data_IF_464068564718
#
_entry.id   IF_464068564718
#
_cell.length_a   1.000
_cell.length_b   1.000
_cell.length_c   1.000
_cell.angle_alpha   90.00
_cell.angle_beta   90.00
_cell.angle_gamma   90.00
#
_symmetry.space_group_name_H-M   'P 1'
#
loop_
_entity.id
_entity.type
_entity.pdbx_description
1 polymer ?
#
# COMPACT_ATOMS: atom_id res chain seq x y z
N UNK A 1 -38.26 -46.90 -2.35
CA UNK A 1 -37.88 -45.51 -2.38
C UNK A 1 -36.66 -44.74 -2.14
N UNK A 2 -35.75 -45.21 -2.83
CA UNK A 2 -34.61 -44.49 -2.67
C UNK A 2 -33.43 -44.65 -3.10
N UNK A 3 -33.02 -43.60 -4.25
CA UNK A 3 -32.30 -44.27 -5.33
C UNK A 3 -32.15 -42.71 -5.95
N UNK A 4 -32.50 -41.59 -6.06
CA UNK A 4 -32.99 -40.52 -6.94
C UNK A 4 -31.95 -39.42 -6.35
N UNK A 5 -32.11 -38.96 -5.21
CA UNK A 5 -31.93 -37.74 -4.02
C UNK A 5 -30.10 -37.77 -4.35
N UNK A 6 -29.02 -39.28 -4.35
CA UNK A 6 -27.79 -38.63 -4.05
C UNK A 6 -26.82 -38.17 -5.35
N UNK A 7 -27.44 -38.13 -6.93
CA UNK A 7 -27.18 -37.59 -8.00
C UNK A 7 -26.93 -36.15 -8.18
N UNK A 8 -28.27 -35.63 -7.52
CA UNK A 8 -27.94 -34.30 -7.97
C UNK A 8 -27.10 -33.16 -6.97
N UNK A 9 -27.04 -33.68 -5.94
CA UNK A 9 -25.65 -33.02 -5.23
C UNK A 9 -24.57 -32.83 -5.07
N UNK A 10 -23.94 -33.98 -6.00
CA UNK A 10 -22.73 -34.53 -6.58
C UNK A 10 -22.13 -33.50 -7.39
N UNK A 11 -23.63 -33.39 -8.31
CA UNK A 11 -23.39 -32.35 -9.70
C UNK A 11 -22.92 -30.81 -8.94
N UNK A 12 -23.57 -30.22 -8.19
CA UNK A 12 -23.70 -29.09 -7.68
C UNK A 12 -22.23 -29.03 -6.58
N UNK A 13 -21.98 -29.79 -6.09
CA UNK A 13 -20.44 -29.62 -5.62
C UNK A 13 -19.72 -29.43 -6.37
N UNK A 14 -19.52 -29.93 -7.73
CA UNK A 14 -18.97 -29.85 -8.83
C UNK A 14 -18.59 -28.60 -9.56
N UNK A 15 -19.80 -27.92 -9.39
CA UNK A 15 -20.17 -26.60 -9.94
C UNK A 15 -19.50 -25.16 -9.34
N UNK A 16 -19.62 -25.30 -7.80
CA UNK A 16 -19.35 -24.57 -7.05
C UNK A 16 -17.93 -24.67 -6.50
N UNK A 17 -17.07 -25.57 -6.45
CA UNK A 17 -15.82 -25.72 -6.43
C UNK A 17 -15.12 -24.71 -7.73
N UNK A 18 -15.60 -24.79 -8.77
CA UNK A 18 -14.63 -24.82 -9.87
C UNK A 18 -15.02 -22.94 -9.78
N UNK A 19 -15.56 -22.36 -9.36
CA UNK A 19 -15.19 -20.48 -9.02
C UNK A 19 -14.35 -19.92 -8.06
N UNK A 20 -14.00 -20.50 -7.21
CA UNK A 20 -13.30 -19.79 -6.26
C UNK A 20 -11.98 -20.30 -6.21
N UNK A 21 -11.49 -21.11 -7.49
CA UNK A 21 -10.25 -21.70 -7.62
C UNK A 21 -9.41 -21.22 -8.72
N UNK A 22 -10.00 -20.20 -9.41
CA UNK A 22 -9.83 -19.43 -10.78
C UNK A 22 -8.69 -17.43 -10.88
N UNK A 23 -8.92 -17.56 -9.42
CA UNK A 23 -8.20 -16.14 -9.23
C UNK A 23 -7.05 -15.80 -9.41
N UNK A 24 -6.11 -17.20 -8.87
CA UNK A 24 -4.75 -17.50 -8.42
C UNK A 24 -3.70 -17.52 -9.51
N UNK A 25 -4.57 -17.52 -10.21
CA UNK A 25 -3.40 -17.20 -11.73
C UNK A 25 -3.07 -15.42 -11.83
N UNK A 26 -1.63 -15.85 -11.11
CA UNK A 26 -0.80 -14.04 -11.05
C UNK A 26 -0.78 -13.99 -12.24
N UNK A 27 -1.69 -12.89 -13.03
CA UNK A 27 -1.75 -12.03 -13.85
C UNK A 27 -0.03 -10.95 -13.54
N UNK A 28 0.65 -11.82 -14.37
CA UNK A 28 2.10 -10.83 -14.59
C UNK A 28 1.60 -9.71 -15.55
N UNK A 29 1.61 -8.32 -15.12
CA UNK A 29 1.52 -7.14 -16.20
C UNK A 29 2.37 -7.58 -17.22
N UNK A 30 1.65 -7.24 -18.57
CA UNK A 30 2.99 -7.51 -19.56
C UNK A 30 3.98 -6.41 -19.40
N UNK A 31 5.03 -7.09 -19.64
CA UNK A 31 6.33 -6.08 -19.85
C UNK A 31 6.69 -5.19 -21.06
N UNK A 32 5.85 -5.37 -21.68
CA UNK A 32 5.28 -4.79 -23.85
C UNK A 32 5.08 -3.85 -23.25
N UNK A 33 5.42 -2.84 -24.14
CA UNK A 33 4.41 -1.20 -24.33
C UNK A 33 3.36 -1.74 -25.05
N UNK A 34 3.62 -2.67 -25.80
CA UNK A 34 2.14 -3.47 -26.68
C UNK A 34 0.80 -4.18 -25.93
N UNK A 35 1.65 -5.14 -24.68
CA UNK A 35 0.86 -5.70 -24.23
C UNK A 35 -0.19 -4.81 -22.72
N UNK A 36 0.87 -3.78 -22.73
CA UNK A 36 0.40 -2.31 -21.66
C UNK A 36 -0.29 -1.71 -22.60
N UNK A 37 -0.55 -1.26 -23.44
CA UNK A 37 -1.46 -1.31 -24.13
C UNK A 37 -3.03 -1.82 -24.33
N UNK A 38 -2.99 -2.99 -24.69
CA UNK A 38 -3.70 -3.91 -25.04
C UNK A 38 -4.70 -4.56 -23.23
N UNK A 39 -4.17 -3.81 -22.01
CA UNK A 39 -4.15 -4.30 -20.98
C UNK A 39 -4.96 -2.91 -20.66
N UNK A 40 -4.53 -1.52 -20.65
CA UNK A 40 -5.36 -0.26 -21.02
C UNK A 40 -6.80 -0.43 -21.56
N UNK A 41 -6.55 -1.18 -22.86
CA UNK A 41 -8.35 -1.45 -23.71
C UNK A 41 -8.91 -2.07 -22.97
N UNK A 42 -7.99 -2.91 -22.87
CA UNK A 42 -9.55 -4.17 -21.70
C UNK A 42 -9.73 -3.33 -20.32
N UNK A 43 -9.12 -2.68 -20.01
CA UNK A 43 -9.59 -2.09 -18.82
C UNK A 43 -10.98 -1.48 -19.13
N UNK A 44 -10.27 -0.09 -19.84
CA UNK A 44 -11.60 0.95 -20.31
C UNK A 44 -13.06 0.18 -21.00
N UNK A 45 -12.76 -0.81 -21.90
CA UNK A 45 -14.04 -1.90 -22.00
C UNK A 45 -14.54 -2.73 -21.11
N UNK A 46 -13.36 -3.03 -20.05
CA UNK A 46 -14.14 -3.18 -18.63
C UNK A 46 -14.75 -2.21 -17.83
N UNK A 47 -15.07 -1.09 -18.16
CA UNK A 47 -15.76 0.10 -17.83
C UNK A 47 -14.78 0.30 -16.69
N UNK A 48 -13.76 0.26 -16.58
CA UNK A 48 -12.55 1.04 -15.68
C UNK A 48 -12.55 2.56 -16.34
N UNK A 49 -12.17 3.77 -15.58
CA UNK A 49 -11.77 5.16 -15.81
C UNK A 49 -10.18 5.25 -15.30
N UNK A 50 -9.42 5.95 -15.87
CA UNK A 50 -8.58 6.71 -15.01
C UNK A 50 -8.70 7.47 -14.23
N UNK A 51 -8.14 7.64 -12.76
CA UNK A 51 -7.99 7.96 -11.90
C UNK A 51 -6.82 9.07 -11.56
N UNK A 52 -7.83 10.28 -10.82
CA UNK A 52 -6.66 11.23 -10.35
C UNK A 52 -6.87 12.07 -8.91
N UNK A 53 -6.09 11.98 -8.55
CA UNK A 53 -6.76 12.66 -7.02
C UNK A 53 -7.57 13.65 -7.01
N UNK A 54 -8.70 13.47 -6.39
CA UNK A 54 -9.77 15.07 -6.45
C UNK A 54 -10.16 15.16 -7.54
N UNK A 55 -10.07 14.15 -8.27
CA UNK A 55 -11.14 14.27 -9.94
C UNK A 55 -12.33 13.14 -10.05
N UNK A 56 -12.14 12.23 -8.86
CA UNK A 56 -12.90 10.99 -8.82
C UNK A 56 -14.05 11.29 -7.74
N UNK A 57 -15.39 10.71 -8.10
CA UNK A 57 -16.33 10.77 -7.10
C UNK A 57 -16.94 9.19 -6.74
N UNK A 58 -16.09 8.64 -7.12
CA UNK A 58 -16.34 6.75 -6.64
C UNK A 58 -16.21 6.53 -5.53
N UNK A 59 -17.04 6.37 -4.76
CA UNK A 59 -17.17 5.77 -3.16
C UNK A 59 -17.38 4.37 -2.99
N UNK A 60 -16.92 3.85 -3.76
CA UNK A 60 -16.87 2.25 -3.97
C UNK A 60 -16.53 1.68 -5.36
N UNK A 61 -15.66 1.88 -5.27
CA UNK A 61 -14.65 1.37 -6.67
C UNK A 61 -13.43 0.52 -6.62
N UNK A 62 -13.40 -1.01 -7.24
CA UNK A 62 -12.00 -1.02 -7.39
C UNK A 62 -11.33 -0.41 -8.32
N UNK A 63 -9.61 -0.92 -7.46
CA UNK A 63 -8.59 -0.15 -8.20
C UNK A 63 -7.60 -1.30 -8.99
N UNK A 64 -6.97 -0.45 -9.86
CA UNK A 64 -5.86 -1.46 -10.36
C UNK A 64 -4.44 -0.55 -10.81
N UNK A 65 -3.27 -0.86 -10.58
CA UNK A 65 -2.03 0.04 -11.16
C UNK A 65 -2.15 -0.36 -11.98
N UNK A 66 -1.29 0.28 -13.05
CA UNK A 66 -0.48 0.20 -14.61
C UNK A 66 1.15 0.57 -14.38
N UNK A 67 1.86 0.39 -14.82
CA UNK A 67 3.08 1.02 -14.82
C UNK A 67 4.05 0.04 -15.80
N UNK A 68 4.50 1.27 -17.05
CA UNK A 68 6.02 0.63 -17.91
C UNK A 68 6.90 0.51 -17.01
N UNK A 69 7.04 1.04 -16.05
CA UNK A 69 8.14 0.74 -15.51
C UNK A 69 8.68 -1.02 -14.88
N UNK A 70 10.53 -1.84 -15.60
CA UNK A 70 10.35 -2.93 -15.47
C UNK A 70 10.06 -2.98 -13.86
N UNK A 71 10.84 -1.90 -12.70
CA UNK A 71 11.32 -2.32 -11.85
C UNK A 71 9.97 -2.42 -11.23
N UNK A 72 8.88 -2.30 -11.13
CA UNK A 72 7.22 -2.62 -10.97
C UNK A 72 6.87 -3.39 -11.38
N UNK A 73 7.27 -4.49 -12.07
CA UNK A 73 7.13 -5.98 -12.59
C UNK A 73 7.33 -6.80 -11.79
N UNK A 74 8.70 -7.00 -11.19
CA UNK A 74 9.25 -8.09 -10.46
C UNK A 74 7.62 -8.55 -9.41
N UNK A 75 8.07 -10.16 -9.24
CA UNK A 75 6.69 -10.51 -8.37
C UNK A 75 6.59 -10.23 -6.99
N UNK A 76 7.59 -9.57 -6.33
CA UNK A 76 7.47 -8.69 -4.93
C UNK A 76 6.59 -7.64 -4.85
N UNK A 77 6.52 -6.86 -5.68
CA UNK A 77 6.46 -5.34 -5.99
C UNK A 77 5.11 -5.66 -6.78
N UNK A 78 4.75 -6.73 -7.56
CA UNK A 78 3.00 -7.06 -8.29
C UNK A 78 2.62 -7.45 -6.73
N UNK A 79 3.07 -8.31 -5.98
CA UNK A 79 2.02 -8.90 -4.65
C UNK A 79 1.91 -7.88 -3.63
N UNK A 80 3.10 -6.79 -3.62
CA UNK A 80 2.44 -5.49 -2.79
C UNK A 80 1.11 -4.59 -3.45
N UNK A 81 1.93 -4.65 -4.78
CA UNK A 81 0.75 -3.78 -5.10
C UNK A 81 -1.04 -4.42 -4.84
N UNK A 82 -0.88 -5.27 -6.08
CA UNK A 82 -2.21 -6.66 -5.63
C UNK A 82 -3.01 -6.16 -4.08
N UNK A 83 -1.79 -6.71 -3.20
CA UNK A 83 -2.26 -6.36 -1.84
C UNK A 83 -3.03 -5.01 -1.34
N UNK A 84 -2.48 -4.08 -2.02
CA UNK A 84 -3.22 -2.55 -2.10
C UNK A 84 -4.56 -2.35 -2.68
N UNK A 85 -4.50 -3.12 -3.96
CA UNK A 85 -5.35 -3.15 -4.77
C UNK A 85 -6.76 -4.13 -3.84
N UNK A 86 -6.48 -5.48 -3.48
CA UNK A 86 -7.28 -6.30 -3.25
C UNK A 86 -7.87 -5.84 -1.42
N UNK A 87 -7.23 -4.74 -1.03
CA UNK A 87 -7.39 -5.17 0.64
C UNK A 87 -8.52 -4.11 1.02
N UNK A 88 -8.33 -3.02 -0.37
CA UNK A 88 -9.52 -1.73 -0.61
C UNK A 88 -10.65 -1.91 0.64
N UNK A 89 -11.56 -2.54 0.02
CA UNK A 89 -12.98 -2.45 0.54
C UNK A 89 -12.59 -2.27 1.72
N UNK A 90 -11.58 -3.96 2.61
CA UNK A 90 -12.12 -4.07 3.56
C UNK A 90 -11.36 -2.81 4.61
N UNK A 91 -10.00 -2.39 4.12
CA UNK A 91 -9.23 -1.65 4.92
C UNK A 91 -9.85 0.03 4.91
N UNK A 92 -10.36 0.31 3.90
CA UNK A 92 -11.24 1.41 3.50
C UNK A 92 -12.55 1.19 4.76
N UNK A 93 -13.54 0.03 5.36
CA UNK A 93 -14.63 -0.21 5.84
C UNK A 93 -13.67 0.25 7.54
N UNK A 94 -12.49 -0.84 7.54
CA UNK A 94 -12.67 -1.07 9.45
C UNK A 94 -11.48 0.54 9.67
N UNK A 95 -11.47 1.25 8.60
CA UNK A 95 -10.70 2.52 9.66
C UNK A 95 -11.94 4.03 9.28
N UNK A 96 -13.40 3.59 8.67
CA UNK A 96 -13.85 4.52 8.15
C UNK A 96 -13.22 5.58 7.49
N UNK A 97 -12.27 5.40 6.39
CA UNK A 97 -11.67 5.99 6.09
C UNK A 97 -12.19 6.69 4.37
N UNK A 98 -11.66 7.61 4.03
CA UNK A 98 -12.24 7.96 2.80
C UNK A 98 -11.68 7.57 1.45
N UNK A 99 -12.89 6.47 0.73
CA UNK A 99 -12.04 6.15 -0.33
C UNK A 99 -11.07 6.46 -1.32
N UNK A 100 -10.96 7.63 -1.95
CA UNK A 100 -10.20 8.71 -2.62
C UNK A 100 -8.89 8.45 -1.81
N UNK A 101 -8.78 9.13 -0.21
CA UNK A 101 -7.98 9.52 0.33
C UNK A 101 -6.91 8.04 0.03
N UNK A 102 -8.11 6.89 0.25
CA UNK A 102 -7.10 5.32 0.16
C UNK A 102 -6.40 5.33 -1.12
N UNK A 103 -7.05 5.80 -2.01
CA UNK A 103 -6.47 5.62 -3.29
C UNK A 103 -4.84 6.59 -3.23
N UNK A 104 -5.20 7.67 -3.02
CA UNK A 104 -4.00 8.84 -2.96
C UNK A 104 -2.83 8.18 -2.29
N UNK A 105 -3.39 7.46 -1.05
CA UNK A 105 -2.30 6.58 0.12
C UNK A 105 -1.78 5.48 -0.29
N UNK A 106 -2.24 4.60 -1.40
CA UNK A 106 -1.87 3.80 -1.97
C UNK A 106 -0.85 3.94 -2.96
N UNK A 107 -0.51 5.06 -3.52
CA UNK A 107 0.03 5.47 -4.84
C UNK A 107 1.23 5.79 -3.49
N UNK A 108 1.08 6.71 -2.68
CA UNK A 108 1.97 7.05 -1.82
C UNK A 108 2.56 6.03 -1.22
N UNK A 109 1.88 4.79 -1.02
CA UNK A 109 2.34 3.43 -0.04
C UNK A 109 3.78 2.54 -1.09
N UNK A 110 3.67 2.96 -2.50
CA UNK A 110 4.05 2.43 -3.67
C UNK A 110 5.66 3.61 -3.64
N UNK A 111 4.74 4.66 -3.57
CA UNK A 111 6.09 5.82 -3.53
C UNK A 111 6.91 5.42 -2.45
N UNK A 112 7.07 5.45 -1.43
CA UNK A 112 7.65 5.00 -0.14
C UNK A 112 8.45 3.59 -0.61
N UNK A 113 7.93 2.70 -1.34
CA UNK A 113 8.36 1.56 -1.40
C UNK A 113 9.50 1.61 -2.07
N UNK A 114 9.36 2.60 -3.30
CA UNK A 114 10.15 2.56 -4.46
C UNK A 114 11.75 3.83 -3.48
N UNK A 115 11.09 4.55 -2.48
CA UNK A 115 12.07 5.26 -1.91
C UNK A 115 12.80 4.82 -0.90
N UNK A 116 12.43 3.98 -0.39
CA UNK A 116 12.75 3.32 0.92
C UNK A 116 13.92 1.78 0.94
N UNK A 117 13.07 1.18 -0.29
CA UNK A 117 13.81 0.04 -0.96
C UNK A 117 14.34 -0.15 -2.37
N UNK A 118 14.23 0.71 -2.56
CA UNK A 118 14.16 0.94 -4.56
C UNK A 118 13.57 -0.57 -4.87
N UNK A 119 11.89 -0.71 -4.60
CA UNK A 119 11.22 -2.10 -4.65
C UNK A 119 12.10 -3.42 -4.31
N UNK A 120 11.87 -3.33 -2.78
CA UNK A 120 13.03 -4.60 -2.82
C UNK A 120 14.54 -4.68 -2.94
N UNK A 121 15.19 -4.22 -3.82
CA UNK A 121 16.30 -4.10 -4.50
C UNK A 121 17.61 -3.37 -3.88
N UNK A 122 16.86 -2.55 -2.99
CA UNK A 122 18.36 -1.65 -2.17
C UNK A 122 19.16 -2.82 -0.89
N UNK A 123 20.55 -2.88 -1.54
CA UNK A 123 21.61 -3.38 -1.01
C UNK A 123 21.08 -3.58 0.38
N UNK A 124 20.90 -2.07 1.25
CA UNK A 124 20.83 -2.27 2.49
C UNK A 124 19.52 -2.58 3.48
N UNK A 125 18.10 -2.50 1.99
CA UNK A 125 17.30 -3.32 2.61
C UNK A 125 17.92 -5.30 2.58
N UNK A 126 18.37 -5.89 1.67
CA UNK A 126 18.88 -6.90 1.25
C UNK A 126 20.04 -7.32 2.21
N UNK A 127 20.57 -6.55 2.70
CA UNK A 127 21.37 -6.86 3.94
C UNK A 127 20.81 -6.73 5.06
N UNK A 128 19.66 -6.14 5.57
CA UNK A 128 18.75 -6.30 7.00
C UNK A 128 18.08 -7.69 6.53
N UNK A 129 17.48 -8.29 5.57
CA UNK A 129 16.77 -9.27 5.75
C UNK A 129 17.55 -10.31 5.37
N UNK A 130 18.83 -10.38 4.85
CA UNK A 130 19.59 -11.75 4.70
C UNK A 130 20.38 -11.94 6.44
N UNK A 131 20.42 -10.67 6.89
CA UNK A 131 20.87 -11.07 8.04
C UNK A 131 20.63 -10.29 9.52
N UNK A 132 19.12 -10.86 10.05
CA UNK A 132 18.08 -9.61 11.18
C UNK A 132 18.91 -10.02 12.11
N UNK A 133 19.46 -11.06 12.96
CA UNK A 133 20.31 -11.55 13.73
C UNK A 133 21.56 -10.44 13.95
N UNK A 134 22.18 -10.51 13.00
CA UNK A 134 23.45 -9.46 12.93
C UNK A 134 23.15 -8.00 12.91
N UNK A 135 22.17 -7.42 12.69
CA UNK A 135 21.48 -6.04 12.55
C UNK A 135 20.76 -6.24 14.56
N UNK A 136 20.72 -6.70 14.44
CA UNK A 136 19.96 -6.85 16.35
C UNK A 136 21.05 -7.06 16.65
N UNK A 137 22.00 -7.24 16.91
CA UNK A 137 23.35 -7.53 17.70
C UNK A 137 23.78 -6.48 17.72
N UNK A 138 24.10 -5.74 16.54
CA UNK A 138 24.63 -4.26 16.04
C UNK A 138 23.98 -3.20 16.57
N UNK A 139 23.01 -3.13 17.15
CA UNK A 139 22.22 -2.09 17.36
C UNK A 139 21.96 -2.39 19.01
N UNK A 140 22.18 -3.53 19.83
CA UNK A 140 21.75 -3.91 21.18
C UNK A 140 23.60 -3.25 21.77
N UNK A 141 24.76 -3.52 20.65
CA UNK A 141 25.68 -3.60 21.18
C UNK A 141 25.99 -1.46 21.38
N UNK A 142 25.49 -0.93 20.02
CA UNK A 142 25.79 0.53 19.69
C UNK A 142 24.63 1.09 21.09
N UNK A 143 23.82 0.49 21.45
CA UNK A 143 22.62 0.78 22.12
C UNK A 143 23.49 0.94 23.49
N UNK A 144 23.99 0.04 24.08
CA UNK A 144 24.55 -0.10 24.99
C UNK A 144 25.95 0.27 25.77
N UNK A 145 26.45 0.64 24.08
CA UNK A 145 27.48 1.59 24.31
C UNK A 145 27.72 3.51 24.71
N UNK A 146 25.98 3.14 24.03
CA UNK A 146 25.69 5.05 23.93
C UNK A 146 24.63 5.37 25.08
N UNK A 147 24.20 4.05 25.84
CA UNK A 147 23.28 4.22 27.07
C UNK A 147 21.93 4.72 26.90
N UNK A 148 21.53 3.97 25.69
CA UNK A 148 20.16 4.47 24.99
C UNK A 148 19.41 3.15 24.82
N UNK A 149 18.21 3.46 25.52
CA UNK A 149 17.38 2.08 25.23
C UNK A 149 17.02 2.06 24.02
N UNK A 150 16.36 0.70 23.26
CA UNK A 150 16.93 0.43 22.40
C UNK A 150 15.46 1.23 21.58
N UNK A 151 15.45 2.30 20.65
CA UNK A 151 14.04 2.34 20.10
C UNK A 151 13.67 1.64 18.91
N UNK A 152 12.11 1.40 18.83
CA UNK A 152 11.67 1.17 17.44
C UNK A 152 12.32 0.96 16.38
N UNK A 153 12.98 -0.43 16.04
CA UNK A 153 13.02 -0.47 14.43
C UNK A 153 12.62 -0.85 13.49
N UNK A 154 12.77 0.16 12.60
CA UNK A 154 12.09 0.45 10.85
C UNK A 154 12.07 -0.60 10.67
N UNK A 155 11.38 -1.52 9.79
CA UNK A 155 10.98 -2.81 9.78
C UNK A 155 10.74 -3.09 8.07
N UNK A 156 10.50 -4.07 7.17
CA UNK A 156 10.48 -4.06 6.08
C UNK A 156 10.62 -2.98 5.21
N UNK A 157 9.90 -3.37 3.67
CA UNK A 157 10.76 -2.77 2.63
C UNK A 157 10.20 -1.45 2.34
N UNK A 158 8.82 -0.89 3.26
CA UNK A 158 8.69 0.10 3.23
C UNK A 158 9.58 1.24 4.73
N UNK A 159 10.23 0.49 5.55
CA UNK A 159 10.73 1.14 6.86
C UNK A 159 9.49 1.35 8.23
N UNK A 160 8.57 0.87 8.01
CA UNK A 160 7.65 1.45 9.18
C UNK A 160 7.83 0.67 10.12
N UNK A 161 7.90 1.78 11.16
CA UNK A 161 8.39 1.54 12.45
C UNK A 161 7.30 0.57 13.71
N UNK A 162 5.67 0.85 13.23
CA UNK A 162 4.94 0.30 14.26
C UNK A 162 4.09 -0.26 13.09
N UNK A 163 3.22 -1.72 12.89
CA UNK A 163 2.23 -2.03 12.56
C UNK A 163 1.45 -1.33 13.31
N UNK A 164 -0.12 -0.79 12.80
CA UNK A 164 -1.18 -0.21 13.01
C UNK A 164 -1.91 -1.45 13.66
N UNK A 165 -2.59 -1.22 15.00
CA UNK A 165 -3.31 -2.52 16.03
C UNK A 165 -4.44 -2.91 15.19
N UNK A 166 -5.26 -1.86 14.30
CA UNK A 166 -6.37 -2.88 13.65
C UNK A 166 -5.91 -3.84 12.17
N UNK A 167 -5.12 -3.09 11.60
CA UNK A 167 -4.11 -3.92 11.01
C UNK A 167 -3.17 -5.42 11.39
N UNK A 168 -2.69 -5.34 13.04
CA UNK A 168 -2.59 -6.10 13.46
C UNK A 168 -3.58 -7.56 13.60
N UNK A 169 -4.43 -6.74 14.45
CA UNK A 169 -6.08 -7.57 15.07
C UNK A 169 -6.44 -8.26 13.92
N UNK A 170 -6.52 -7.66 12.53
CA UNK A 170 -7.14 -8.03 11.08
C UNK A 170 -6.55 -8.91 10.47
N UNK A 171 -5.17 -8.69 9.93
CA UNK A 171 -4.57 -9.49 9.45
C UNK A 171 -3.07 -10.78 9.81
N UNK A 172 -2.85 -10.41 11.31
CA UNK A 172 -1.91 -11.15 11.89
C UNK A 172 -0.72 -10.70 11.36
N UNK A 173 -0.51 -9.05 10.82
CA UNK A 173 1.05 -8.79 10.91
C UNK A 173 1.51 -8.55 12.03
N UNK A 174 2.55 -8.59 11.99
CA UNK A 174 3.68 -8.36 13.51
C UNK A 174 5.39 -7.90 12.21
N UNK A 175 6.14 -7.06 13.32
CA UNK A 175 6.86 -6.69 12.79
C UNK A 175 7.63 -7.56 12.26
N UNK A 176 8.12 -8.84 12.81
CA UNK A 176 8.59 -10.38 12.11
C UNK A 176 8.41 -10.97 10.76
N UNK A 177 6.96 -10.42 10.62
CA UNK A 177 7.02 -10.90 9.29
C UNK A 177 6.33 -9.43 8.22
N UNK A 178 7.05 -8.22 8.58
CA UNK A 178 7.06 -7.30 7.24
C UNK A 178 7.72 -7.32 6.14
N UNK A 179 8.59 -8.32 5.79
CA UNK A 179 9.17 -8.44 5.01
C UNK A 179 8.43 -9.55 3.76
N UNK A 180 7.44 -9.96 4.32
CA UNK A 180 6.47 -10.11 2.98
C UNK A 180 5.57 -9.26 2.05
N UNK A 181 5.70 -8.89 1.22
CA UNK A 181 5.31 -8.10 0.60
C UNK A 181 3.57 -7.02 1.00
N UNK A 182 2.68 -8.84 1.01
CA UNK A 182 1.27 -8.50 0.84
C UNK A 182 1.05 -7.48 2.32
N UNK A 183 2.39 -8.22 3.12
CA UNK A 183 2.06 -7.66 4.96
C UNK A 183 2.86 -6.27 4.88
N UNK A 184 3.34 -5.78 4.36
CA UNK A 184 3.94 -4.43 4.32
C UNK A 184 3.37 -3.70 3.52
N UNK A 185 2.33 -4.06 2.55
CA UNK A 185 1.76 -2.99 1.69
C UNK A 185 0.60 -2.85 3.51
N UNK A 186 -0.49 -3.74 3.07
CA UNK A 186 -1.35 -3.65 4.25
C UNK A 186 -1.31 -2.73 5.82
N UNK A 187 0.32 -3.36 6.37
CA UNK A 187 0.68 -2.61 7.21
C UNK A 187 1.14 -1.16 6.44
N UNK A 188 1.47 -0.88 6.11
CA UNK A 188 1.70 1.14 5.13
C UNK A 188 0.65 1.46 4.98
N UNK A 189 -0.60 0.79 4.13
CA UNK A 189 -1.81 1.77 4.47
C UNK A 189 -2.36 1.91 5.57
N UNK A 190 -2.27 0.94 6.61
CA UNK A 190 -2.77 1.35 7.87
C UNK A 190 -2.15 2.37 8.42
N UNK A 191 -0.87 2.37 8.68
CA UNK A 191 0.08 3.47 8.72
C UNK A 191 -0.39 4.67 8.14
N UNK A 192 -0.34 4.82 6.78
CA UNK A 192 -0.79 6.08 6.27
C UNK A 192 -2.11 6.78 6.58
N UNK A 193 -3.26 5.61 6.90
CA UNK A 193 -4.75 6.32 7.08
C UNK A 193 -4.76 7.07 8.61
N UNK A 194 -3.65 6.42 9.17
CA UNK A 194 -3.95 7.07 10.95
C UNK A 194 -2.52 8.32 10.71
N UNK A 195 -1.48 8.77 9.92
CA UNK A 195 -1.00 9.41 10.41
C UNK A 195 -1.28 10.78 9.20
N UNK A 196 -2.42 10.12 8.18
CA UNK A 196 -3.62 11.15 7.43
C UNK A 196 -4.29 12.14 8.40
N UNK A 197 -4.64 11.02 9.06
CA UNK A 197 -5.87 11.69 10.74
C UNK A 197 -5.24 12.31 11.26
N UNK A 198 -4.04 11.94 11.97
CA UNK A 198 -2.84 12.71 12.86
C UNK A 198 -2.45 14.28 12.28
N UNK A 199 -2.34 13.84 10.77
CA UNK A 199 -1.77 14.79 10.38
C UNK A 199 -3.07 16.07 10.02
N UNK A 200 -4.53 15.83 9.56
CA UNK A 200 -5.67 16.76 9.13
C UNK A 200 -6.11 17.63 10.76
N UNK A 201 -5.98 16.44 11.64
CA UNK A 201 -6.44 16.71 13.43
C UNK A 201 -5.30 18.04 14.15
N UNK A 202 -4.22 17.39 13.51
CA UNK A 202 -2.78 18.85 13.92
C UNK A 202 -3.10 20.34 12.92
N UNK A 203 -3.18 19.89 11.89
CA UNK A 203 -3.64 20.90 11.29
C UNK A 203 -4.60 21.92 11.32
N UNK A 204 -6.02 21.13 11.90
CA UNK A 204 -7.39 22.15 12.87
C UNK A 204 -6.47 22.33 14.27
N UNK A 205 -6.00 21.88 14.83
CA UNK A 205 -5.60 22.42 16.00
C UNK A 205 -4.60 23.18 16.26
N UNK A 206 -3.64 23.46 14.93
CA UNK A 206 -2.22 24.06 15.04
C UNK A 206 -2.67 24.75 13.69
N UNK A 207 -3.85 25.43 13.22
CA UNK A 207 -4.36 26.37 11.76
C UNK A 207 -3.01 26.18 11.33
N UNK A 208 -2.79 24.80 10.53
CA UNK A 208 -1.84 24.91 9.31
C UNK A 208 -2.43 24.71 8.06
N UNK A 209 -2.64 26.23 7.59
CA UNK A 209 -3.63 26.34 6.05
C UNK A 209 -2.81 25.88 5.16
N UNK A 210 -1.34 25.86 5.13
CA UNK A 210 -1.08 24.60 4.05
C UNK A 210 -1.10 23.72 4.14
N UNK A 211 -1.71 22.84 5.31
CA UNK A 211 -2.21 21.29 4.89
C UNK A 211 -3.73 20.98 4.30
N UNK A 212 -3.72 20.94 2.93
CA UNK A 212 -5.30 20.79 2.30
C UNK A 212 -5.03 19.56 1.70
N UNK A 213 -6.30 19.12 1.69
CA UNK A 213 -6.21 17.64 0.24
C UNK A 213 -5.03 17.68 -0.99
N UNK A 214 -5.31 19.17 -1.79
CA UNK A 214 -4.21 18.83 -2.61
C UNK A 214 -2.61 18.76 -2.27
N UNK A 215 -2.44 19.25 -0.87
CA UNK A 215 -0.92 19.17 -0.23
C UNK A 215 -0.87 18.08 0.57
N UNK A 216 -1.72 17.06 0.84
CA UNK A 216 -1.72 15.83 1.49
C UNK A 216 -0.13 15.11 1.09
N UNK A 217 -0.19 15.02 -0.34
CA UNK A 217 1.42 14.06 -0.42
C UNK A 217 2.59 14.47 -0.24
N UNK A 218 2.39 15.92 -0.23
CA UNK A 218 3.93 17.20 0.24
C UNK A 218 4.20 17.13 1.83
N UNK A 219 3.35 17.07 2.72
CA UNK A 219 2.67 17.37 3.81
C UNK A 219 2.84 15.92 4.91
N UNK A 220 2.03 14.89 4.52
CA UNK A 220 2.35 13.67 5.09
C UNK A 220 3.30 12.73 5.35
N UNK A 221 4.41 12.76 4.60
CA UNK A 221 5.73 12.28 4.66
C UNK A 221 6.35 12.74 5.55
N UNK A 222 6.31 13.94 6.12
CA UNK A 222 6.89 14.58 7.69
C UNK A 222 6.12 13.74 8.57
N UNK A 223 4.82 13.28 8.39
CA UNK A 223 4.65 12.60 9.84
C UNK A 223 5.06 10.81 9.69
N UNK A 224 5.25 10.68 8.28
CA UNK A 224 5.78 8.94 8.16
C UNK A 224 7.29 9.27 8.80
N UNK A 225 8.23 9.92 8.19
CA UNK A 225 9.64 10.03 8.48
C UNK A 225 9.92 10.28 10.22
N UNK A 226 8.82 11.00 11.01
CA UNK A 226 9.03 11.37 11.81
C UNK A 226 9.66 12.96 12.04
N UNK A 227 9.51 13.94 11.41
CA UNK A 227 9.76 15.04 11.23
C UNK A 227 8.37 16.43 11.50
N UNK A 228 7.53 15.93 12.26
CA UNK A 228 6.79 16.48 12.81
C UNK A 228 6.90 18.14 13.35
N UNK A 229 8.36 18.59 14.01
CA UNK A 229 8.52 18.91 14.24
C UNK A 229 8.90 20.41 13.26
N UNK A 230 9.20 20.14 12.36
CA UNK A 230 9.55 20.77 10.98
C UNK A 230 8.04 21.51 10.59
N UNK A 231 6.90 20.67 10.29
CA UNK A 231 5.40 20.97 10.38
C UNK A 231 4.97 22.10 11.64
N UNK A 232 5.20 21.40 12.49
CA UNK A 232 4.95 22.96 13.86
C UNK A 232 5.84 23.79 13.46
N UNK A 233 6.96 24.19 13.47
CA UNK A 233 7.85 25.00 13.23
C UNK A 233 7.76 25.74 11.80
N UNK A 234 7.05 25.85 11.01
CA UNK A 234 6.82 25.88 9.63
C UNK A 234 8.21 26.28 8.66
N UNK A 235 8.79 25.06 8.64
CA UNK A 235 9.97 25.02 8.19
C UNK A 235 10.28 24.03 7.28
N UNK A 236 9.53 23.26 7.41
CA UNK A 236 9.09 22.16 6.11
C UNK A 236 9.07 22.79 4.71
N UNK A 237 9.90 22.12 3.79
CA UNK A 237 9.81 22.44 2.30
C UNK A 237 9.93 21.41 1.70
N UNK A 238 8.78 20.83 1.71
CA UNK A 238 8.10 19.63 0.72
C UNK A 238 8.80 19.73 -1.10
N UNK A 239 8.64 21.11 -1.62
CA UNK A 239 9.51 21.17 -3.13
C UNK A 239 10.93 20.56 -2.93
N UNK A 240 12.12 20.83 -2.13
CA UNK A 240 12.97 20.85 -1.80
C UNK A 240 13.62 19.64 -0.91
N UNK A 241 12.81 19.24 -0.46
CA UNK A 241 12.85 17.66 0.37
C UNK A 241 13.20 16.76 -0.22
N UNK A 242 14.16 16.28 -0.08
CA UNK A 242 14.68 14.78 -1.15
C UNK A 242 13.73 13.67 -1.08
N UNK A 243 13.59 13.63 0.29
CA UNK A 243 12.45 11.88 0.35
C UNK A 243 10.75 12.24 -0.44
N UNK A 244 10.22 13.91 0.46
CA UNK A 244 9.05 13.67 -0.68
C UNK A 244 9.18 13.93 -1.88
N UNK A 245 10.53 14.80 -2.96
CA UNK A 245 10.57 14.60 -4.53
C UNK A 245 10.60 13.43 -4.51
N UNK A 246 11.48 12.19 -4.07
CA UNK A 246 11.94 11.15 -4.74
C UNK A 246 10.65 10.07 -4.71
N UNK A 247 9.98 9.93 -3.79
CA UNK A 247 8.61 9.67 -2.99
C UNK A 247 7.41 10.10 -4.46
N UNK A 248 6.96 11.29 -4.96
CA UNK A 248 6.25 11.81 -5.68
C UNK A 248 6.91 11.65 -6.97
N UNK A 249 8.27 11.52 -7.26
CA UNK A 249 8.93 11.07 -8.77
C UNK A 249 8.56 9.53 -8.76
N UNK A 250 8.80 8.57 -7.76
CA UNK A 250 8.43 7.11 -7.72
C UNK A 250 6.19 7.29 -7.67
N UNK A 251 5.56 7.92 -7.32
CA UNK A 251 4.33 8.22 -7.43
C UNK A 251 4.12 8.39 -8.90
N UNK A 252 4.45 9.09 -9.62
CA UNK A 252 4.46 9.51 -10.90
C UNK A 252 4.93 8.87 -12.34
N UNK A 253 5.50 7.46 -11.49
CA UNK A 253 5.50 5.86 -12.49
C UNK A 253 4.10 5.33 -12.66
N UNK A 254 2.98 5.69 -12.01
CA UNK A 254 2.13 4.56 -11.50
C UNK A 254 0.60 5.26 -12.49
N UNK A 255 -0.38 4.52 -13.70
CA UNK A 255 -1.14 4.95 -13.76
C UNK A 255 -2.63 4.26 -12.59
N UNK A 256 -3.35 4.76 -12.29
CA UNK A 256 -4.48 4.02 -11.29
C UNK A 256 -5.78 4.41 -12.28
N UNK A 257 -6.37 3.21 -12.17
CA UNK A 257 -7.79 3.31 -13.28
C UNK A 257 -8.58 2.55 -12.32
N UNK A 258 -10.01 2.94 -12.39
CA UNK A 258 -11.19 2.78 -10.88
C UNK A 258 -12.31 2.08 -11.92
N UNK A 259 -12.99 1.30 -11.43
CA UNK A 259 -14.10 0.97 -11.46
C UNK A 259 -15.32 0.70 -9.75
N UNK A 260 -16.58 1.26 -10.78
CA UNK A 260 -17.52 0.58 -9.26
C UNK A 260 -17.84 -0.60 -9.48
N UNK A 261 -17.61 -0.95 -8.28
CA UNK A 261 -17.85 -2.39 -7.93
C UNK A 261 -19.21 -2.61 -8.31
N UNK A 262 -18.96 -3.97 -8.94
CA UNK A 262 -20.54 -4.27 -9.37
C UNK A 262 -21.51 -4.97 -8.02
N UNK A 263 -22.27 -4.55 -7.82
CA UNK A 263 -23.07 -4.39 -6.71
C UNK A 263 -23.57 -6.25 -7.31
N UNK A 264 -23.02 -6.81 -5.74
CA UNK A 264 -23.59 -8.10 -6.09
C UNK A 264 -24.95 -8.07 -6.15
N UNK A 265 -25.88 -8.83 -6.76
CA UNK A 265 -27.11 -9.05 -7.00
C UNK A 265 -27.43 -9.58 -5.58
N UNK A 266 -28.87 -8.99 -4.79
CA UNK A 266 -28.89 -9.79 -3.49
C UNK A 266 -29.41 -11.35 -3.54
#
# INVERSE_FOLDING_TARGET
>A
MSGTLIRAAALFAGLLLSAQLGWAQAYMQPTTREGLNELRQSLFQGGYKSWSWMQSDCMDCNIVFLSERPELHTPKVQAFIRALENSKSEIVAMYHSDPQEYNLLAQMAIGILGRESKFFESRRYRIKEDYPTLVSVVKAVQAYLNGRSASASSRGPTQIKVVPERIENRYGITPDNLWMPENAARATMGFLIEALAELKQRARNNKWDFVTPETYADYLPYIYFGAVGQLRNRTATPATNLYVREMKGYMGWLEMYERQALQQAP
#
